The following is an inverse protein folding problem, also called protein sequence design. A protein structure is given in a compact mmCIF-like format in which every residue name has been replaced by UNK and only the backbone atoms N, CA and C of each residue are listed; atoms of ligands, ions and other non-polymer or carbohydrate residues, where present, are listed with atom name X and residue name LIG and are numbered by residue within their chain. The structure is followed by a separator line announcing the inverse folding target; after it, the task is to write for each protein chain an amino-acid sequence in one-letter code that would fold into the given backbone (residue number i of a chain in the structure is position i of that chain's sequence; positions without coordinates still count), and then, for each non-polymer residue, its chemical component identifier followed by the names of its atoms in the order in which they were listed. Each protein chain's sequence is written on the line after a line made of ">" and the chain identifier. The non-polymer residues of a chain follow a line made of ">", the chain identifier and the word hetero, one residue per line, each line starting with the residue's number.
data_IF_459317664448
#
_entry.id   IF_459317664448
#
_cell.length_a   1.000
_cell.length_b   1.000
_cell.length_c   1.000
_cell.angle_alpha   90.00
_cell.angle_beta   90.00
_cell.angle_gamma   90.00
#
_symmetry.space_group_name_H-M   'P 1'
#
loop_
_entity.id
_entity.type
_entity.pdbx_description
1 polymer ?
#
# COMPACT_ATOMS: atom_id res chain seq x y z
N UNK A 1 -23.93 52.02 -2.58
CA UNK A 1 -22.36 51.43 -2.31
C UNK A 1 -22.90 49.95 -2.41
N UNK A 2 -22.06 50.03 -3.61
CA UNK A 2 -22.17 48.42 -4.16
C UNK A 2 -20.76 47.49 -4.27
N UNK A 3 -20.97 46.52 -2.68
CA UNK A 3 -19.78 45.87 -1.78
C UNK A 3 -19.93 45.18 -3.21
N UNK A 4 -19.08 44.66 -4.03
CA UNK A 4 -18.70 43.39 -4.28
C UNK A 4 -17.45 42.65 -3.82
N UNK A 5 -18.27 41.50 -3.23
CA UNK A 5 -17.20 40.61 -2.53
C UNK A 5 -16.63 39.52 -3.62
N UNK A 6 -15.59 39.80 -3.27
CA UNK A 6 -14.64 38.90 -4.36
C UNK A 6 -14.22 37.52 -3.59
N UNK A 7 -14.45 36.70 -4.91
CA UNK A 7 -14.41 35.51 -5.17
C UNK A 7 -13.20 34.31 -3.96
N UNK A 8 -12.85 35.22 -3.08
CA UNK A 8 -11.37 35.34 -2.15
C UNK A 8 -11.76 34.92 -0.52
N UNK A 9 -13.03 34.92 -0.57
CA UNK A 9 -12.96 34.72 0.70
C UNK A 9 -14.34 33.24 1.20
N UNK A 10 -14.38 32.12 0.39
CA UNK A 10 -14.31 30.96 1.01
C UNK A 10 -13.05 30.18 1.36
N UNK A 11 -12.54 30.95 2.57
CA UNK A 11 -12.20 29.80 3.90
C UNK A 11 -10.94 29.02 3.17
N UNK A 12 -9.94 29.31 3.76
CA UNK A 12 -8.85 28.43 4.60
C UNK A 12 -9.69 28.23 5.97
N UNK A 13 -9.53 26.98 5.92
CA UNK A 13 -9.93 26.27 6.98
C UNK A 13 -9.85 24.69 7.04
N UNK A 14 -8.63 24.20 7.16
CA UNK A 14 -8.31 22.70 7.78
C UNK A 14 -6.90 22.39 7.19
N UNK A 15 -5.92 22.68 7.26
CA UNK A 15 -4.61 21.53 7.44
C UNK A 15 -4.55 21.09 5.73
N UNK A 16 -2.94 21.78 5.85
CA UNK A 16 -2.50 21.14 4.04
C UNK A 16 -2.74 19.88 4.09
N UNK A 17 -3.71 20.05 2.66
CA UNK A 17 -3.56 18.25 2.13
C UNK A 17 -2.48 18.12 1.14
N UNK A 18 -1.99 17.61 1.70
CA UNK A 18 -0.60 16.90 0.55
C UNK A 18 -1.69 16.21 -0.22
N UNK A 19 -1.49 16.73 -1.17
CA UNK A 19 -1.72 15.80 -2.35
C UNK A 19 -1.09 14.36 -2.58
N UNK A 20 -2.00 13.37 -2.18
CA UNK A 20 -1.52 12.04 -1.70
C UNK A 20 -1.28 11.26 -2.91
N UNK A 21 -0.12 10.79 -3.59
CA UNK A 21 0.32 10.39 -5.14
C UNK A 21 -0.76 9.26 -5.43
N UNK A 22 -0.53 8.81 -4.30
CA UNK A 22 -2.19 7.54 -4.04
C UNK A 22 -3.12 8.19 -3.25
N UNK A 23 -4.29 7.98 -4.15
CA UNK A 23 -5.83 8.10 -3.09
C UNK A 23 -5.98 7.25 -2.02
N UNK A 24 -6.29 7.55 -0.81
CA UNK A 24 -6.61 6.90 0.24
C UNK A 24 -8.24 5.53 -0.54
N UNK A 25 -8.58 6.54 -1.06
CA UNK A 25 -9.62 5.15 -2.00
C UNK A 25 -9.12 3.55 -2.54
N UNK A 26 -7.91 3.79 -2.97
CA UNK A 26 -7.24 2.74 -3.84
C UNK A 26 -5.92 2.53 -2.63
N UNK A 27 -6.12 2.85 -1.72
CA UNK A 27 -4.83 2.26 -0.82
C UNK A 27 -5.35 0.87 0.21
N UNK A 28 -4.89 -0.41 -0.10
CA UNK A 28 -5.36 -1.36 0.82
C UNK A 28 -3.95 -1.90 1.71
N UNK A 29 -4.48 -1.63 2.93
CA UNK A 29 -3.10 -2.36 4.84
C UNK A 29 -3.67 -3.78 4.51
N UNK A 30 -3.06 -5.11 4.27
CA UNK A 30 -3.36 -6.07 4.32
C UNK A 30 -2.66 -6.96 5.30
N UNK A 31 -2.63 -7.37 5.97
CA UNK A 31 -1.46 -8.56 6.97
C UNK A 31 -2.08 -10.13 6.56
N UNK A 32 -1.24 -11.18 6.63
CA UNK A 32 -1.78 -12.25 6.81
C UNK A 32 -1.06 -13.04 7.58
N UNK A 33 -2.53 -13.47 8.80
CA UNK A 33 -1.87 -14.45 9.64
C UNK A 33 -2.72 -15.49 9.77
N UNK A 34 -1.77 -16.89 9.98
CA UNK A 34 -2.59 -17.98 9.94
C UNK A 34 -0.95 -18.67 11.21
N UNK A 35 -2.24 -20.22 11.14
CA UNK A 35 -1.63 -20.77 12.13
C UNK A 35 0.03 -21.81 10.82
N UNK A 36 0.89 -22.25 12.02
CA UNK A 36 1.94 -23.21 11.26
C UNK A 36 1.78 -23.55 10.44
N UNK A 37 2.40 -23.67 9.65
CA UNK A 37 2.44 -24.52 8.46
C UNK A 37 1.60 -24.09 7.19
N UNK A 38 0.38 -23.30 7.55
CA UNK A 38 -0.71 -22.71 6.64
C UNK A 38 -0.32 -22.20 5.27
N UNK A 39 0.64 -21.72 5.41
CA UNK A 39 1.41 -21.25 3.64
C UNK A 39 1.23 -19.79 3.95
N UNK A 40 1.24 -18.57 4.52
CA UNK A 40 1.39 -18.09 4.84
C UNK A 40 2.14 -17.24 3.61
N UNK A 41 3.57 -17.37 3.68
CA UNK A 41 4.37 -16.93 2.90
C UNK A 41 4.24 -17.35 1.54
N UNK A 42 3.44 -18.12 1.29
CA UNK A 42 3.38 -18.99 -0.40
C UNK A 42 1.83 -18.24 -1.20
N UNK A 43 1.31 -17.68 0.06
CA UNK A 43 0.03 -16.93 -0.47
C UNK A 43 0.80 -15.62 -0.87
N UNK A 44 1.43 -14.87 -0.01
CA UNK A 44 2.47 -13.45 -0.22
C UNK A 44 3.05 -13.86 -1.63
N UNK A 45 3.63 -14.55 -1.77
CA UNK A 45 4.20 -14.54 -2.82
C UNK A 45 3.21 -14.66 -4.06
N UNK A 46 1.96 -15.31 -4.20
CA UNK A 46 1.49 -15.77 -4.93
C UNK A 46 0.36 -14.05 -5.16
N UNK A 47 0.33 -13.42 -4.00
CA UNK A 47 -0.20 -11.64 -3.90
C UNK A 47 0.74 -10.56 -5.09
N UNK A 48 2.27 -10.95 -4.72
CA UNK A 48 3.28 -10.47 -4.99
C UNK A 48 3.31 -10.44 -6.68
N UNK A 49 3.33 -11.87 -7.27
CA UNK A 49 3.16 -12.33 -8.82
C UNK A 49 1.84 -11.46 -9.38
N UNK A 50 0.77 -12.00 -8.34
CA UNK A 50 -0.29 -11.53 -9.11
C UNK A 50 -0.88 -9.61 -9.16
N UNK A 51 0.22 -9.02 -8.45
CA UNK A 51 -0.01 -7.73 -8.67
C UNK A 51 1.24 -7.29 -9.80
N UNK A 52 1.56 -8.26 -10.04
CA UNK A 52 2.78 -7.75 -11.17
C UNK A 52 4.22 -6.73 -9.93
N UNK A 53 4.32 -7.38 -8.55
CA UNK A 53 5.98 -6.96 -7.93
C UNK A 53 6.72 -7.74 -8.07
N UNK A 54 6.58 -8.61 -8.12
CA UNK A 54 7.13 -9.97 -8.71
C UNK A 54 6.86 -10.73 -9.77
N UNK A 55 8.31 -10.84 -10.78
CA UNK A 55 8.37 -11.43 -12.18
C UNK A 55 8.41 -12.60 -12.00
N UNK A 56 8.61 -13.15 -11.00
CA UNK A 56 8.69 -14.85 -10.85
C UNK A 56 8.21 -15.46 -9.59
N UNK A 57 7.33 -16.26 -9.35
CA UNK A 57 6.93 -16.65 -7.77
C UNK A 57 8.18 -17.77 -7.84
N UNK A 58 8.34 -16.95 -6.66
CA UNK A 58 9.33 -17.81 -5.35
C UNK A 58 8.76 -18.94 -4.70
N UNK A 59 9.19 -20.60 -4.26
CA UNK A 59 8.73 -21.09 -3.69
C UNK A 59 9.53 -21.01 -2.20
N UNK A 60 8.81 -20.57 -1.31
CA UNK A 60 9.65 -21.28 0.44
C UNK A 60 10.37 -22.06 0.14
N UNK A 61 9.82 -23.44 -0.12
CA UNK A 61 10.78 -24.70 0.50
C UNK A 61 12.15 -24.41 -0.41
N UNK A 62 11.75 -23.38 -1.41
CA UNK A 62 13.39 -23.57 -2.15
C UNK A 62 14.64 -22.28 -1.92
N UNK A 63 13.46 -21.60 -0.70
CA UNK A 63 14.61 -20.15 -0.36
C UNK A 63 14.32 -19.00 -1.25
N UNK A 64 14.10 -19.49 -2.42
CA UNK A 64 13.80 -18.13 -3.82
C UNK A 64 12.73 -17.49 -3.34
N UNK A 65 11.51 -17.42 -2.51
CA UNK A 65 10.44 -16.32 -2.09
C UNK A 65 11.18 -15.08 -1.93
N UNK A 66 11.15 -14.13 -2.97
CA UNK A 66 11.14 -12.80 -2.26
C UNK A 66 11.25 -12.16 -1.01
N UNK A 67 10.09 -12.68 -0.43
CA UNK A 67 9.76 -12.35 1.20
C UNK A 67 10.83 -12.90 2.12
N UNK A 68 11.48 -13.92 1.81
CA UNK A 68 12.69 -14.37 2.68
C UNK A 68 13.77 -13.86 3.01
N UNK A 69 14.08 -12.36 2.17
CA UNK A 69 14.96 -11.30 2.51
C UNK A 69 15.02 -10.85 3.70
N UNK A 70 15.03 -11.36 4.82
CA UNK A 70 15.03 -10.06 6.22
C UNK A 70 16.72 -10.11 6.18
N UNK A 71 17.25 -8.60 5.93
CA UNK A 71 18.64 -8.43 6.62
C UNK A 71 18.87 -8.93 8.35
N UNK A 72 19.49 -9.55 8.58
CA UNK A 72 19.66 -9.82 9.90
C UNK A 72 19.90 -9.12 10.89
N UNK A 73 19.48 -8.43 11.60
CA UNK A 73 19.78 -7.52 12.93
C UNK A 73 20.78 -7.91 13.90
#
# INVERSE_FOLDING_TARGET
>A
MHVTTTEQDVKKGGKGLAIREYPLARTRNIGIMAHIDAGKTTTTERILYYTGRAYKIGEVHEGTAVMDWMAQE
#
